data_IF_310814927474
#
_entry.id   IF_310814927474
#
_cell.length_a   1.000
_cell.length_b   1.000
_cell.length_c   1.000
_cell.angle_alpha   90.00
_cell.angle_beta   90.00
_cell.angle_gamma   90.00
#
_symmetry.space_group_name_H-M   'P 1'
#
loop_
_entity.id
_entity.type
_entity.pdbx_description
1 polymer ?
#
# COMPACT_ATOMS: atom_id res chain seq x y z
N UNK A 1 -5.91 21.96 0.20
CA UNK A 1 -7.00 20.63 0.66
C UNK A 1 -6.12 20.72 1.95
N UNK A 2 -6.95 21.45 3.59
CA UNK A 2 -6.00 21.73 4.45
C UNK A 2 -6.73 20.71 5.35
N UNK A 3 -6.12 19.75 5.65
CA UNK A 3 -6.50 18.12 6.90
C UNK A 3 -6.18 18.96 8.36
N UNK A 4 -6.93 18.86 9.04
CA UNK A 4 -6.98 19.05 10.38
C UNK A 4 -7.17 17.93 11.16
N UNK A 5 -6.02 17.45 12.03
CA UNK A 5 -6.35 15.94 12.26
C UNK A 5 -5.93 16.59 14.20
N UNK A 6 -7.10 15.73 15.03
CA UNK A 6 -6.71 16.08 16.21
C UNK A 6 -5.27 14.85 17.12
N UNK A 7 -4.62 15.95 17.69
CA UNK A 7 -3.25 15.36 17.86
C UNK A 7 -3.69 14.32 19.59
N UNK A 8 -5.22 14.31 20.10
CA UNK A 8 -5.30 13.42 21.02
C UNK A 8 -6.58 12.58 20.79
N UNK A 9 -7.04 11.38 20.71
CA UNK A 9 -8.28 10.76 20.66
C UNK A 9 -9.57 10.99 21.69
N UNK A 10 -9.53 12.06 20.91
CA UNK A 10 -10.94 12.76 22.43
C UNK A 10 -12.10 13.74 21.21
N UNK A 11 -13.35 13.04 20.93
CA UNK A 11 -14.35 13.23 20.28
C UNK A 11 -15.72 14.27 20.65
N UNK A 12 -16.00 15.30 21.13
CA UNK A 12 -15.17 16.79 19.67
C UNK A 12 -14.45 17.21 20.20
N UNK A 13 -12.94 17.04 18.91
CA UNK A 13 -11.74 17.82 19.29
C UNK A 13 -11.49 19.41 19.81
N UNK A 14 -11.35 19.78 20.89
CA UNK A 14 -11.20 21.05 21.19
C UNK A 14 -10.54 21.88 20.40
N UNK A 15 -10.96 23.31 20.37
CA UNK A 15 -10.50 23.99 19.18
C UNK A 15 -8.87 24.73 19.59
N UNK A 16 -8.02 24.43 20.65
CA UNK A 16 -6.98 24.40 21.02
C UNK A 16 -5.70 23.55 20.22
N UNK A 17 -6.79 21.86 20.23
CA UNK A 17 -5.84 20.79 19.82
C UNK A 17 -6.01 20.38 18.48
N UNK A 18 -6.83 21.79 17.42
CA UNK A 18 -6.84 21.33 16.31
C UNK A 18 -5.64 22.05 15.83
N UNK A 19 -4.44 21.39 14.83
CA UNK A 19 -3.50 21.53 14.14
C UNK A 19 -3.50 21.50 12.95
N UNK A 20 -3.66 22.85 12.11
CA UNK A 20 -3.37 23.28 10.88
C UNK A 20 -2.33 22.50 9.84
N UNK A 21 -1.93 21.35 9.24
CA UNK A 21 -1.12 20.62 8.66
C UNK A 21 -1.06 21.09 7.88
N UNK A 22 0.42 22.30 7.39
CA UNK A 22 0.99 22.78 6.26
C UNK A 22 1.95 22.06 5.96
N UNK A 23 2.62 21.63 6.85
CA UNK A 23 4.18 20.83 6.21
C UNK A 23 4.05 19.28 6.50
N UNK A 24 4.24 18.82 5.51
CA UNK A 24 3.80 16.71 5.20
C UNK A 24 4.60 16.40 6.17
N UNK A 25 5.19 16.56 7.63
CA UNK A 25 6.01 16.06 8.68
C UNK A 25 5.99 14.43 8.45
N UNK A 26 7.13 13.61 9.02
CA UNK A 26 7.08 12.33 9.23
C UNK A 26 5.98 11.31 9.70
N UNK A 27 5.57 12.30 10.87
CA UNK A 27 4.61 11.59 11.35
C UNK A 27 3.18 11.60 10.93
N UNK A 28 2.79 12.78 10.17
CA UNK A 28 1.47 12.30 9.29
C UNK A 28 1.26 11.37 8.41
N UNK A 29 2.38 10.60 7.96
CA UNK A 29 2.18 9.14 7.65
C UNK A 29 1.90 8.28 8.01
N UNK A 30 2.09 8.01 9.78
CA UNK A 30 1.67 7.24 10.38
C UNK A 30 0.44 7.19 11.02
N UNK A 31 -0.15 8.82 10.67
CA UNK A 31 -1.41 8.88 11.62
C UNK A 31 -2.40 8.55 10.19
N UNK A 32 -2.30 8.90 8.86
CA UNK A 32 -2.40 7.67 7.65
C UNK A 32 -2.43 6.88 7.18
N UNK A 33 -1.85 6.03 8.08
CA UNK A 33 -1.34 4.34 8.32
C UNK A 33 -0.39 3.71 7.01
N UNK A 34 0.20 5.28 6.36
CA UNK A 34 1.30 4.69 5.50
C UNK A 34 2.45 4.62 6.75
N UNK A 35 2.64 3.64 6.92
CA UNK A 35 3.52 2.76 7.95
C UNK A 35 4.94 2.06 6.64
N UNK A 36 6.04 2.16 6.89
CA UNK A 36 7.15 1.41 6.20
C UNK A 36 6.27 -0.10 5.82
N UNK A 37 5.91 -0.53 6.98
CA UNK A 37 5.31 -2.11 6.64
C UNK A 37 4.03 -2.09 5.77
N UNK A 38 3.35 -0.98 5.47
CA UNK A 38 2.06 -0.65 4.45
C UNK A 38 2.72 -0.70 3.22
N UNK A 39 3.90 0.10 2.41
CA UNK A 39 4.59 0.51 1.70
C UNK A 39 5.19 -1.32 1.26
N UNK A 40 5.62 -1.99 2.16
CA UNK A 40 6.53 -3.04 1.94
C UNK A 40 5.76 -4.01 1.57
N UNK A 41 4.15 -4.30 2.17
CA UNK A 41 3.27 -5.13 2.09
C UNK A 41 2.41 -5.01 0.76
N UNK A 42 2.76 -3.59 -0.02
CA UNK A 42 1.64 -2.91 -0.95
C UNK A 42 2.72 -3.55 -2.51
N UNK A 43 3.84 -3.44 -1.91
CA UNK A 43 4.65 -3.36 -2.86
C UNK A 43 5.27 -4.85 -3.05
N UNK A 44 5.46 -5.82 -2.01
CA UNK A 44 5.32 -7.43 -2.25
C UNK A 44 4.15 -8.16 -2.55
N UNK A 45 3.06 -7.27 -2.40
CA UNK A 45 1.93 -8.37 -3.33
C UNK A 45 1.34 -7.51 -4.68
N UNK A 46 1.95 -6.42 -5.25
CA UNK A 46 1.92 -5.95 -6.77
C UNK A 46 2.87 -7.00 -7.40
N UNK A 47 4.23 -7.08 -6.91
CA UNK A 47 5.05 -7.98 -7.48
C UNK A 47 4.94 -9.17 -7.67
N UNK A 48 4.22 -10.36 -6.40
CA UNK A 48 3.42 -11.21 -6.33
C UNK A 48 2.79 -11.92 -6.94
N UNK A 49 1.69 -10.58 -7.46
CA UNK A 49 0.72 -10.45 -8.50
C UNK A 49 1.47 -10.95 -10.25
N UNK A 50 2.09 -10.03 -10.32
CA UNK A 50 2.72 -9.92 -11.44
C UNK A 50 3.56 -11.09 -12.35
N UNK A 51 4.50 -11.82 -10.74
CA UNK A 51 4.84 -12.81 -11.00
C UNK A 51 4.34 -13.97 -11.13
N UNK A 52 3.10 -13.93 -10.34
CA UNK A 52 2.23 -15.48 -10.55
C UNK A 52 1.63 -15.39 -12.13
N UNK A 53 1.31 -14.13 -12.33
CA UNK A 53 0.73 -14.25 -13.82
C UNK A 53 1.69 -14.56 -14.95
N UNK A 54 3.14 -14.06 -14.69
CA UNK A 54 4.30 -14.64 -15.86
C UNK A 54 4.24 -15.84 -15.71
N UNK A 55 4.58 -16.62 -14.77
CA UNK A 55 4.57 -17.95 -14.15
C UNK A 55 3.64 -18.88 -15.21
N UNK A 56 2.34 -18.40 -14.46
CA UNK A 56 1.19 -19.01 -15.32
C UNK A 56 1.34 -19.34 -16.81
N UNK A 57 1.81 -18.01 -17.28
CA UNK A 57 2.07 -18.12 -18.85
C UNK A 57 2.93 -18.78 -19.42
N UNK A 58 4.14 -18.91 -18.46
CA UNK A 58 5.00 -19.73 -19.02
C UNK A 58 5.10 -20.67 -18.54
N UNK A 59 4.04 -21.87 -17.75
CA UNK A 59 3.93 -22.96 -17.76
C UNK A 59 2.70 -23.25 -18.42
N UNK A 60 1.60 -22.15 -19.07
CA UNK A 60 0.61 -23.17 -20.19
C UNK A 60 1.78 -23.04 -21.52
N UNK A 61 2.52 -21.85 -21.65
CA UNK A 61 3.34 -22.54 -23.12
C UNK A 61 4.21 -23.89 -23.01
N UNK A 62 5.28 -24.29 -21.72
CA UNK A 62 6.10 -25.30 -21.63
C UNK A 62 5.00 -26.55 -21.96
N UNK A 63 3.80 -26.85 -21.17
CA UNK A 63 2.42 -27.60 -21.45
C UNK A 63 2.03 -28.23 -23.02
N UNK A 64 1.84 -26.41 -23.51
CA UNK A 64 1.64 -26.84 -24.79
C UNK A 64 3.09 -27.32 -25.93
N UNK A 65 4.59 -27.10 -25.67
CA UNK A 65 5.41 -27.35 -26.16
C UNK A 65 5.54 -28.69 -26.15
N UNK A 66 5.25 -29.19 -24.79
CA UNK A 66 5.37 -30.72 -24.40
C UNK A 66 4.52 -31.83 -25.14
N UNK A 67 3.18 -30.76 -25.29
CA UNK A 67 1.79 -31.68 -26.47
C UNK A 67 2.35 -32.04 -27.80
N UNK A 68 3.02 -30.85 -28.28
CA UNK A 68 3.43 -30.60 -29.56
C UNK A 68 4.18 -31.10 -30.56
N UNK A 69 4.92 -32.01 -29.02
CA UNK A 69 6.36 -32.45 -29.31
C UNK A 69 5.96 -34.27 -28.94
N UNK A 70 4.90 -34.60 -28.16
CA UNK A 70 4.52 -35.77 -28.51
C UNK A 70 3.59 -36.83 -29.68
#
# INVERSE_FOLDING_TARGET
MTLFVCTQIEAPCQPGNQVAITEITVQDFAALGITPESIAKSVTLGFGIVLSLAMLGYVLGVVLAMIRKA
#
